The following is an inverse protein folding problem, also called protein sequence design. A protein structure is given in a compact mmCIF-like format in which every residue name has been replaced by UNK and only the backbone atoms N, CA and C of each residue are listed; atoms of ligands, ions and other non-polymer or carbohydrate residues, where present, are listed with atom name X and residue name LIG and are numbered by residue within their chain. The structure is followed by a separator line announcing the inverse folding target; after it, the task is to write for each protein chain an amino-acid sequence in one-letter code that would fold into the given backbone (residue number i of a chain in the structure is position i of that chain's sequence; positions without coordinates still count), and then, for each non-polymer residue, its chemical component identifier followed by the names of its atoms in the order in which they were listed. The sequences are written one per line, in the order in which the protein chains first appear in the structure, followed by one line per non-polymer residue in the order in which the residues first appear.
data_IF_743761311066
#
_entry.id   IF_743761311066
#
_cell.length_a   1.000
_cell.length_b   1.000
_cell.length_c   1.000
_cell.angle_alpha   90.00
_cell.angle_beta   90.00
_cell.angle_gamma   90.00
#
_symmetry.space_group_name_H-M   'P 1'
#
loop_
_entity.id
_entity.type
_entity.pdbx_description
1 polymer ?
#
# COMPACT_ATOMS: atom_id res chain seq x y z
N UNK A 1 -7.24 13.73 0.18
CA UNK A 1 -8.40 12.87 -0.84
C UNK A 1 -7.20 12.00 -2.18
N UNK A 2 -7.20 11.06 -2.66
CA UNK A 2 -5.74 10.79 -2.83
C UNK A 2 -5.83 11.34 -3.88
N UNK A 3 -4.69 11.55 -4.88
CA UNK A 3 -4.04 11.93 -6.35
C UNK A 3 -4.92 10.89 -7.23
N UNK A 4 -5.58 11.03 -8.41
CA UNK A 4 -6.12 10.59 -9.40
C UNK A 4 -5.01 9.24 -10.21
N UNK A 5 -3.64 10.26 -10.35
CA UNK A 5 -2.69 9.89 -11.10
C UNK A 5 -2.13 8.57 -10.53
N UNK A 6 -1.90 9.00 -8.96
CA UNK A 6 -1.66 7.50 -8.24
C UNK A 6 -2.31 6.59 -8.12
N UNK A 7 -3.52 6.52 -7.77
CA UNK A 7 -4.24 5.38 -7.88
C UNK A 7 -4.69 4.74 -9.36
N UNK A 8 -4.28 5.44 -10.35
CA UNK A 8 -4.46 4.79 -11.67
C UNK A 8 -2.80 4.16 -11.76
N UNK A 9 -1.10 4.36 -11.11
CA UNK A 9 -0.58 4.10 -11.06
C UNK A 9 -0.29 2.46 -10.42
N UNK A 10 -1.26 2.61 -9.31
CA UNK A 10 -1.23 1.52 -8.26
C UNK A 10 -1.93 0.39 -8.96
N UNK A 11 -3.18 0.97 -9.46
CA UNK A 11 -4.10 -0.20 -10.17
C UNK A 11 -3.44 -0.83 -11.58
N UNK A 12 -2.72 0.15 -12.05
CA UNK A 12 -1.58 -0.56 -13.03
C UNK A 12 -0.46 -1.56 -13.23
N UNK A 13 -0.28 -1.94 -11.33
CA UNK A 13 0.60 -3.39 -11.06
C UNK A 13 2.09 -2.81 -10.61
N UNK A 14 2.80 -3.79 -10.45
CA UNK A 14 3.88 -3.23 -9.39
C UNK A 14 5.27 -2.63 -10.40
N UNK A 15 5.10 -3.41 -11.79
CA UNK A 15 6.30 -2.26 -12.58
C UNK A 15 6.08 -1.15 -12.25
N UNK A 16 4.81 -0.56 -13.09
CA UNK A 16 4.05 1.00 -13.29
C UNK A 16 4.76 1.85 -12.04
N UNK A 17 4.62 1.40 -10.63
CA UNK A 17 4.21 2.03 -9.75
C UNK A 17 5.76 1.65 -9.17
N UNK A 18 6.87 0.80 -9.17
CA UNK A 18 8.03 1.12 -9.43
C UNK A 18 8.79 1.84 -9.88
N UNK A 19 8.74 1.65 -11.49
CA UNK A 19 9.03 3.10 -12.53
C UNK A 19 8.20 4.21 -11.89
N UNK A 20 7.71 4.33 -11.45
CA UNK A 20 7.08 5.91 -11.50
C UNK A 20 8.28 6.25 -9.86
N UNK A 21 8.17 5.14 -8.99
CA UNK A 21 9.00 5.60 -7.26
C UNK A 21 10.35 5.92 -7.91
N UNK A 22 11.26 5.32 -9.02
CA UNK A 22 12.64 5.20 -9.61
C UNK A 22 12.31 6.54 -9.72
N UNK A 23 11.81 7.65 -10.49
CA UNK A 23 11.52 8.68 -10.82
C UNK A 23 11.11 9.76 -10.24
N UNK A 24 10.72 9.29 -9.05
CA UNK A 24 9.78 10.05 -8.32
C UNK A 24 10.44 10.25 -6.84
N UNK A 25 11.63 9.81 -6.48
CA UNK A 25 11.86 9.59 -5.17
C UNK A 25 11.45 10.31 -4.11
N UNK A 26 11.02 11.05 -3.92
CA UNK A 26 10.58 12.31 -2.96
C UNK A 26 9.32 12.45 -3.08
N UNK A 27 8.81 12.50 -3.86
CA UNK A 27 7.12 12.38 -3.69
C UNK A 27 6.20 11.44 -2.96
N UNK A 28 5.72 11.79 -1.98
CA UNK A 28 5.04 11.01 -1.19
C UNK A 28 3.51 10.88 -2.18
N UNK A 29 3.66 9.28 -2.01
CA UNK A 29 2.69 8.56 -2.99
C UNK A 29 1.55 8.51 -1.95
N UNK A 30 0.24 9.44 -2.47
CA UNK A 30 -0.64 9.86 -1.95
C UNK A 30 -2.01 8.78 -2.81
N UNK A 31 -2.45 8.11 -1.85
CA UNK A 31 -3.23 7.14 -1.98
C UNK A 31 -4.83 7.25 -0.72
N UNK A 32 -4.89 8.17 0.15
CA UNK A 32 -5.92 8.14 1.04
C UNK A 32 -7.36 7.94 0.27
N UNK A 33 -7.59 7.19 0.89
CA UNK A 33 -8.93 6.73 0.69
C UNK A 33 -9.34 6.10 -0.77
N UNK A 34 -8.45 5.41 -1.67
CA UNK A 34 -8.11 4.96 -2.52
C UNK A 34 -9.00 3.52 -2.24
N UNK A 35 -9.77 3.19 -3.01
CA UNK A 35 -9.62 1.89 -3.47
C UNK A 35 -8.80 1.39 -3.97
N UNK A 36 -8.06 0.00 -3.57
CA UNK A 36 -7.25 -0.70 -4.00
C UNK A 36 -7.59 -2.04 -3.71
N UNK A 37 -8.67 -2.31 -3.56
CA UNK A 37 -8.81 -3.82 -3.19
C UNK A 37 -8.71 -4.72 -4.49
N UNK A 38 -8.21 -5.76 -4.03
CA UNK A 38 -7.73 -7.07 -5.16
C UNK A 38 -6.37 -6.66 -5.61
N UNK A 39 -5.77 -5.36 -5.46
CA UNK A 39 -4.78 -4.90 -6.31
C UNK A 39 -3.28 -5.86 -5.90
N UNK A 40 -2.94 -5.77 -7.13
CA UNK A 40 -1.31 -6.31 -6.76
C UNK A 40 0.03 -5.28 -6.55
N UNK A 41 0.32 -5.79 -5.73
CA UNK A 41 1.10 -4.09 -5.37
C UNK A 41 2.83 -5.38 -4.53
N UNK A 42 2.51 -6.65 -4.71
CA UNK A 42 3.70 -7.16 -4.58
C UNK A 42 5.37 -7.06 -5.28
N UNK A 43 6.17 -6.89 -3.81
CA UNK A 43 7.62 -6.26 -4.13
C UNK A 43 7.53 -4.91 -4.62
N UNK A 44 6.36 -3.77 -4.09
CA UNK A 44 6.43 -2.51 -4.77
C UNK A 44 7.58 -1.76 -3.27
N UNK A 45 8.03 -0.68 -4.25
CA UNK A 45 8.83 0.01 -2.93
C UNK A 45 8.49 1.58 -2.63
N UNK A 46 7.21 0.71 -1.74
CA UNK A 46 5.76 2.29 -1.45
C UNK A 46 6.19 2.70 0.06
N UNK A 47 6.95 2.80 0.41
CA UNK A 47 7.59 3.77 1.62
C UNK A 47 7.06 5.14 1.85
N UNK A 48 6.79 4.86 3.11
CA UNK A 48 6.12 6.78 3.58
C UNK A 48 4.93 6.90 2.71
N UNK A 49 4.45 6.21 2.33
CA UNK A 49 2.93 6.37 1.68
C UNK A 49 1.85 7.00 2.20
N UNK A 50 1.19 7.51 1.68
CA UNK A 50 -0.58 7.74 2.32
C UNK A 50 -1.48 6.92 1.80
N UNK A 51 -1.59 5.89 2.91
CA UNK A 51 -2.18 5.23 2.29
C UNK A 51 -3.96 5.05 3.65
N UNK A 52 -4.00 6.27 4.04
CA UNK A 52 -5.09 6.42 5.12
C UNK A 52 -6.57 6.26 4.77
N UNK A 53 -6.88 5.49 5.45
CA UNK A 53 -8.35 4.98 4.81
C UNK A 53 -9.07 4.77 3.73
N UNK A 54 -7.87 4.03 2.56
CA UNK A 54 -8.01 2.91 1.55
C UNK A 54 -8.40 1.52 1.74
N UNK A 55 -8.99 1.46 0.89
CA UNK A 55 -9.55 0.54 0.73
C UNK A 55 -8.31 -1.03 0.20
N UNK A 56 -8.09 -1.69 1.28
CA UNK A 56 -7.04 -2.58 0.63
C UNK A 56 -7.83 -4.27 0.96
N UNK A 57 -8.97 -4.30 0.62
CA UNK A 57 -9.53 -5.81 0.80
C UNK A 57 -9.06 -6.74 -0.12
N UNK A 58 -8.46 -7.93 0.52
CA UNK A 58 -7.61 -8.90 -0.62
C UNK A 58 -6.41 -8.30 -1.26
N UNK A 59 -6.26 -7.26 -1.18
CA UNK A 59 -4.45 -6.61 -1.58
C UNK A 59 -3.61 -7.89 -1.91
N UNK A 60 -2.68 -7.73 -2.77
CA UNK A 60 -1.50 -8.55 -2.62
C UNK A 60 -0.15 -7.13 -1.80
N UNK A 61 0.17 -7.62 -1.04
CA UNK A 61 1.29 -6.59 -0.19
C UNK A 61 2.61 -7.59 0.00
N UNK A 62 2.69 -8.89 -0.51
CA UNK A 62 3.78 -9.80 -0.17
C UNK A 62 5.22 -9.01 -0.75
N UNK A 63 6.39 -9.21 -0.01
CA UNK A 63 7.39 -8.25 -0.13
C UNK A 63 7.44 -7.22 -0.36
N UNK A 64 5.97 -6.40 -0.19
CA UNK A 64 5.77 -4.77 -0.42
C UNK A 64 6.99 -4.38 0.76
N UNK A 65 7.36 -2.95 0.49
CA UNK A 65 8.30 -2.03 1.08
C UNK A 65 7.10 -0.84 1.51
N UNK A 66 6.47 -0.93 2.81
CA UNK A 66 5.64 -0.13 3.00
C UNK A 66 6.37 0.39 4.20
N UNK A 67 7.67 0.65 4.27
CA UNK A 67 8.71 1.28 5.77
C UNK A 67 7.88 2.51 5.98
N UNK A 68 7.25 2.70 7.09
CA UNK A 68 7.03 4.33 7.29
C UNK A 68 5.92 5.10 6.91
N UNK A 69 5.13 3.87 5.58
CA UNK A 69 3.19 4.10 5.55
C UNK A 69 2.32 4.76 6.39
N UNK A 70 1.51 5.36 6.08
CA UNK A 70 0.57 5.87 7.08
C UNK A 70 -0.93 4.78 6.52
N UNK A 71 -1.22 3.79 7.22
CA UNK A 71 -2.17 2.97 6.92
C UNK A 71 -3.34 3.21 8.11
N UNK A 72 -3.15 4.43 8.74
CA UNK A 72 -4.49 4.34 9.78
C UNK A 72 -5.66 4.37 9.35
N UNK A 73 -6.90 3.91 9.83
CA UNK A 73 -7.91 3.57 9.30
C UNK A 73 -8.19 2.97 8.09
N UNK A 74 -6.89 2.60 7.78
CA UNK A 74 -7.23 1.14 6.39
C UNK A 74 -8.17 0.53 6.16
N UNK A 75 -8.51 -0.49 5.35
CA UNK A 75 -9.30 -1.58 5.23
C UNK A 75 -8.13 -2.99 4.61
N UNK A 76 -7.34 -3.33 5.51
CA UNK A 76 -6.54 -4.68 5.19
C UNK A 76 -7.28 -6.46 5.12
N UNK A 77 -8.58 -5.88 5.35
CA UNK A 77 -9.05 -7.15 5.04
C UNK A 77 -8.78 -8.39 4.12
N UNK A 78 -8.22 -9.54 5.08
CA UNK A 78 -7.84 -10.45 3.65
C UNK A 78 -6.53 -10.65 2.78
N UNK A 79 -5.42 -9.04 3.22
CA UNK A 79 -4.71 -8.66 2.49
C UNK A 79 -3.95 -9.56 2.79
N UNK A 80 -2.52 -9.99 1.66
CA UNK A 80 -1.46 -10.85 1.64
C UNK A 80 -0.08 -9.56 2.38
N UNK A 81 0.44 -9.67 3.60
CA UNK A 81 1.44 -8.62 3.74
C UNK A 81 2.71 -9.42 3.68
N UNK A 82 2.52 -10.97 3.60
CA UNK A 82 4.03 -11.82 3.79
C UNK A 82 5.41 -11.55 3.45
N UNK A 83 6.14 -11.06 4.65
CA UNK A 83 7.58 -10.25 3.99
C UNK A 83 7.29 -9.29 3.93
N UNK A 84 6.51 -8.31 4.09
CA UNK A 84 6.19 -7.04 3.72
C UNK A 84 7.21 -6.44 4.80
N UNK A 85 7.67 -5.12 4.15
CA UNK A 85 8.68 -4.55 4.66
C UNK A 85 7.58 -3.41 5.61
N UNK A 86 7.19 -3.57 7.13
CA UNK A 86 6.43 -2.69 7.83
C UNK A 86 6.81 -1.73 9.04
N UNK A 87 8.40 -1.76 9.26
CA UNK A 87 9.17 -0.94 9.77
C UNK A 87 8.84 0.63 10.01
N UNK A 88 7.91 1.41 11.45
CA UNK A 88 7.10 2.49 11.42
C UNK A 88 5.99 3.08 10.53
N UNK A 89 5.47 1.68 10.06
CA UNK A 89 3.69 1.74 9.34
C UNK A 89 2.93 1.98 10.53
N UNK A 90 2.03 2.83 10.57
CA UNK A 90 0.62 3.45 11.42
C UNK A 90 -0.21 2.55 10.93
N UNK A 91 -0.60 1.83 11.77
CA UNK A 91 -2.06 0.84 11.53
C UNK A 91 -3.25 1.52 12.91
N UNK A 92 -3.03 2.63 13.27
CA UNK A 92 -4.28 3.20 14.18
C UNK A 92 -5.62 2.97 13.42
N UNK A 93 -6.33 2.43 13.83
CA UNK A 93 -8.24 2.01 13.36
C UNK A 93 -8.14 1.40 12.43
N UNK A 94 -6.74 0.93 11.84
CA UNK A 94 -6.94 -0.01 10.76
C UNK A 94 -7.51 -1.32 11.06
N UNK A 95 -8.61 -2.00 10.33
CA UNK A 95 -8.71 -3.21 9.74
C UNK A 95 -8.06 -4.29 9.41
N UNK A 96 -7.85 -5.11 10.39
CA UNK A 96 -6.85 -6.22 9.97
C UNK A 96 -7.52 -7.77 9.91
N UNK A 97 -8.65 -7.93 9.76
CA UNK A 97 -9.59 -9.06 9.33
C UNK A 97 -8.53 -10.76 8.81
N UNK A 98 -8.14 -11.94 8.82
CA UNK A 98 -7.97 -12.67 7.94
C UNK A 98 -6.33 -12.11 6.88
N UNK A 99 -5.47 -11.32 7.82
CA UNK A 99 -4.34 -10.97 7.04
C UNK A 99 -2.80 -11.53 6.92
N UNK A 100 -2.74 -11.93 6.12
CA UNK A 100 -1.13 -12.92 6.01
C UNK A 100 0.01 -12.27 6.38
N UNK A 101 0.76 -12.30 7.76
CA UNK A 101 1.67 -11.98 8.20
C UNK A 101 2.73 -12.20 8.01
N UNK A 102 2.72 -14.11 7.23
CA UNK A 102 3.83 -15.41 7.59
C UNK A 102 5.23 -14.29 7.05
N UNK A 103 6.49 -14.37 7.94
CA UNK A 103 7.65 -13.79 7.57
C UNK A 103 8.81 -14.75 6.60
#
# INVERSE_FOLDING_TARGET
MANQEHVKLASSGPNALDQWRENNPDVQLDLEGADLSSVNLAGTKIRNANLKGANLTGARLTRANLAGADLSGADLSEADLGQAGMAGVDLTSATVVNVNLFW
#
